data_IF_495401735966
#
_entry.id   IF_495401735966
#
_cell.length_a   1.000
_cell.length_b   1.000
_cell.length_c   1.000
_cell.angle_alpha   90.00
_cell.angle_beta   90.00
_cell.angle_gamma   90.00
#
_symmetry.space_group_name_H-M   'P 1'
#
loop_
_entity.id
_entity.type
_entity.pdbx_description
1 polymer ?
#
# COMPACT_ATOMS: atom_id res chain seq x y z
N UNK A 1 10.52 2.30 17.39
CA UNK A 1 10.30 0.92 16.35
C UNK A 1 10.39 0.51 15.67
N UNK A 2 10.67 -0.62 15.22
CA UNK A 2 11.30 -1.06 13.73
C UNK A 2 10.18 -1.12 13.33
N UNK A 3 10.23 -1.52 11.73
CA UNK A 3 9.26 -1.47 11.09
C UNK A 3 8.29 -2.88 11.60
N UNK A 4 8.56 -3.95 11.59
CA UNK A 4 8.25 -5.14 12.14
C UNK A 4 7.42 -5.09 13.31
N UNK A 5 7.55 -4.59 14.40
CA UNK A 5 7.07 -3.95 14.96
C UNK A 5 5.59 -3.37 14.92
N UNK A 6 5.97 -1.85 14.10
CA UNK A 6 4.52 -1.24 13.84
C UNK A 6 3.44 -2.14 13.36
N UNK A 7 3.95 -3.08 12.10
CA UNK A 7 2.94 -3.67 11.66
C UNK A 7 2.06 -4.47 12.33
N UNK A 8 2.34 -4.86 14.12
CA UNK A 8 1.99 -5.76 14.26
C UNK A 8 0.82 -5.40 14.71
N UNK A 9 0.48 -4.06 15.09
CA UNK A 9 -1.05 -3.40 15.89
C UNK A 9 -2.20 -3.42 14.92
N UNK A 10 -2.04 -3.21 13.28
CA UNK A 10 -2.83 -2.91 12.04
C UNK A 10 -2.64 -4.19 11.35
N UNK A 11 -1.31 -4.50 10.71
CA UNK A 11 -1.12 -5.10 9.33
C UNK A 11 -1.18 -6.33 9.76
N UNK A 12 -1.28 -6.98 11.55
CA UNK A 12 -1.46 -8.19 11.99
C UNK A 12 -2.90 -8.59 12.35
N UNK A 13 -3.05 -7.34 12.87
CA UNK A 13 -4.70 -7.82 13.07
C UNK A 13 -5.90 -8.59 12.59
N UNK A 14 -6.47 -9.66 13.35
CA UNK A 14 -7.11 -10.42 12.11
C UNK A 14 -8.40 -10.19 11.53
N UNK A 15 -8.71 -9.02 12.18
CA UNK A 15 -9.69 -8.00 10.97
C UNK A 15 -9.28 -7.36 9.57
N UNK A 16 -7.92 -6.60 9.66
CA UNK A 16 -7.19 -6.85 8.69
C UNK A 16 -6.51 -7.83 7.53
N UNK A 17 -6.05 -8.62 8.09
CA UNK A 17 -5.86 -10.29 7.60
C UNK A 17 -6.74 -11.09 7.02
N UNK A 18 -8.10 -10.92 7.58
CA UNK A 18 -8.76 -11.30 7.15
C UNK A 18 -10.07 -10.92 6.25
N UNK A 19 -9.89 -9.10 6.32
CA UNK A 19 -10.50 -8.32 5.28
C UNK A 19 -9.51 -8.86 3.64
N UNK A 20 -7.82 -8.20 4.16
CA UNK A 20 -6.89 -8.95 2.78
C UNK A 20 -7.26 -10.16 2.38
N UNK A 21 -7.54 -11.48 2.92
CA UNK A 21 -8.11 -12.78 2.37
C UNK A 21 -9.11 -12.11 1.69
N UNK A 22 -10.47 -11.80 2.58
CA UNK A 22 -11.59 -11.43 1.43
C UNK A 22 -11.29 -11.20 0.22
N UNK A 23 -10.52 -9.88 -0.21
CA UNK A 23 -10.11 -8.78 -1.64
C UNK A 23 -8.88 -10.22 -2.12
N UNK A 24 -8.53 -10.81 -1.34
CA UNK A 24 -7.48 -12.58 -2.24
C UNK A 24 -8.78 -13.04 -2.97
N UNK A 25 -9.51 -13.60 -2.46
CA UNK A 25 -11.03 -14.15 -3.33
C UNK A 25 -11.25 -13.46 -3.94
N UNK A 26 -11.54 -12.26 -3.96
CA UNK A 26 -12.12 -10.97 -5.30
C UNK A 26 -11.37 -11.11 -6.23
N UNK A 27 -9.96 -11.24 -6.30
CA UNK A 27 -8.75 -11.43 -7.25
C UNK A 27 -9.69 -11.84 -8.63
N UNK A 28 -10.24 -12.57 -9.25
CA UNK A 28 -11.01 -13.07 -10.18
C UNK A 28 -12.35 -12.61 -10.82
N UNK A 29 -12.55 -10.97 -10.42
CA UNK A 29 -13.94 -10.80 -10.46
C UNK A 29 -13.07 -9.74 -11.80
N UNK A 30 -14.10 -9.16 -12.06
CA UNK A 30 -13.76 -7.61 -13.16
C UNK A 30 -13.58 -6.22 -13.04
N UNK A 31 -13.48 -6.31 -11.41
CA UNK A 31 -13.25 -4.70 -10.69
C UNK A 31 -12.32 -4.92 -9.62
N UNK A 32 -11.88 -3.83 -9.27
CA UNK A 32 -11.28 -3.55 -7.84
C UNK A 32 -12.11 -3.63 -6.69
N UNK A 33 -11.96 -3.96 -5.07
CA UNK A 33 -12.47 -4.21 -4.08
C UNK A 33 -11.92 -3.26 -2.84
N UNK A 34 -12.20 -2.20 -2.44
CA UNK A 34 -11.40 -1.96 -1.03
C UNK A 34 -12.11 -2.05 -0.11
N UNK A 35 -11.55 -2.17 1.47
CA UNK A 35 -11.84 -1.65 2.67
C UNK A 35 -10.97 -0.34 2.94
N UNK A 36 -12.22 0.77 3.50
CA UNK A 36 -11.59 1.42 5.10
C UNK A 36 -11.57 0.86 6.29
N UNK A 37 -10.53 0.19 6.56
CA UNK A 37 -10.33 -0.01 8.24
C UNK A 37 -10.47 1.21 9.09
N UNK A 38 -11.26 1.24 10.21
CA UNK A 38 -11.15 2.33 11.22
C UNK A 38 -11.68 1.62 12.69
N UNK A 39 -11.28 2.09 13.37
CA UNK A 39 -10.58 1.86 15.25
C UNK A 39 -11.63 2.44 16.24
N UNK A 40 -12.11 1.97 16.54
CA UNK A 40 -13.00 2.31 17.79
C UNK A 40 -12.79 1.06 18.85
N UNK A 41 -13.29 1.85 20.56
CA UNK A 41 -12.95 1.03 21.16
C UNK A 41 -11.89 0.18 21.72
N UNK A 42 -10.85 0.51 20.60
CA UNK A 42 -9.51 -0.55 20.88
C UNK A 42 -9.71 -1.92 19.95
N UNK A 43 -10.81 -1.54 18.94
CA UNK A 43 -11.46 -2.85 17.61
C UNK A 43 -11.33 -2.23 16.29
N UNK A 44 -10.84 -3.26 15.46
CA UNK A 44 -10.87 -2.58 14.41
C UNK A 44 -11.53 -3.21 13.53
N UNK A 45 -12.56 -2.31 12.51
CA UNK A 45 -14.06 -2.14 12.22
C UNK A 45 -13.89 -2.65 10.80
N UNK A 46 -14.12 -3.64 9.21
CA UNK A 46 -14.11 -3.39 7.91
C UNK A 46 -15.41 -3.27 7.36
N UNK A 47 -16.23 -2.64 8.11
CA UNK A 47 -17.82 -2.17 7.10
C UNK A 47 -17.81 -0.95 6.28
N UNK A 48 -16.35 -0.44 6.24
CA UNK A 48 -16.87 0.40 5.20
C UNK A 48 -15.79 -0.38 3.74
N UNK A 49 -16.75 -0.74 3.10
CA UNK A 49 -16.44 -1.24 1.41
C UNK A 49 -16.54 -0.38 0.63
N UNK A 50 -15.97 -0.26 -0.53
CA UNK A 50 -15.68 -0.20 -2.07
C UNK A 50 -15.49 -0.57 -3.19
N UNK A 51 -15.61 -0.68 -4.34
CA UNK A 51 -15.51 -1.30 -5.18
C UNK A 51 -15.40 -0.50 -6.39
N UNK A 52 -14.41 -0.89 -7.29
CA UNK A 52 -14.64 0.09 -9.08
C UNK A 52 -16.31 -0.31 -9.87
N UNK A 53 -15.85 0.24 -10.77
CA UNK A 53 -17.00 -0.19 -11.74
C UNK A 53 -16.04 -1.70 -12.56
N UNK A 54 -17.27 -2.19 -13.28
CA UNK A 54 -16.73 -3.31 -14.25
C UNK A 54 -15.47 -3.36 -14.97
N UNK A 55 -14.29 -3.56 -15.23
CA UNK A 55 -13.63 -3.53 -16.39
C UNK A 55 -12.72 -1.79 -15.95
N UNK A 56 -12.94 -1.43 -14.84
CA UNK A 56 -12.08 0.16 -14.64
C UNK A 56 -10.58 0.07 -13.53
N UNK A 57 -9.89 0.00 -13.30
CA UNK A 57 -8.88 0.41 -12.55
C UNK A 57 -9.43 1.71 -11.73
N UNK A 58 -8.92 1.09 -10.24
CA UNK A 58 -9.23 2.47 -9.01
C UNK A 58 -10.57 2.89 -9.10
N UNK A 59 -10.68 3.00 -7.37
CA UNK A 59 -11.66 3.04 -6.74
C UNK A 59 -12.28 4.27 -6.17
N UNK A 60 -13.25 4.90 -6.23
CA UNK A 60 -13.90 6.15 -5.78
C UNK A 60 -14.52 5.81 -4.94
N UNK A 61 -13.95 6.71 -3.81
CA UNK A 61 -14.34 6.61 -2.40
C UNK A 61 -14.65 8.05 -1.95
N UNK A 62 -15.21 8.10 -0.70
CA UNK A 62 -15.37 9.55 0.15
C UNK A 62 -15.60 9.32 1.44
N UNK A 63 -15.00 9.91 2.01
CA UNK A 63 -15.12 10.23 3.89
C UNK A 63 -15.69 11.13 4.37
N UNK A 64 -16.34 11.76 5.52
CA UNK A 64 -16.52 12.26 6.03
C UNK A 64 -15.20 13.45 6.97
N UNK A 65 -15.30 14.17 7.40
CA UNK A 65 -14.72 15.67 7.89
C UNK A 65 -14.63 14.92 9.33
N UNK A 66 -12.93 14.49 9.63
CA UNK A 66 -12.78 13.83 10.58
C UNK A 66 -12.56 12.35 11.52
N UNK A 67 -13.35 11.68 10.14
CA UNK A 67 -12.79 10.01 9.91
C UNK A 67 -10.90 9.89 9.81
N UNK A 68 -11.13 8.88 11.02
CA UNK A 68 -9.88 8.27 10.97
C UNK A 68 -9.40 6.61 10.54
N UNK A 69 -8.84 6.65 9.70
CA UNK A 69 -8.71 4.79 9.41
C UNK A 69 -7.41 4.57 9.60
N UNK A 70 -7.08 3.20 9.99
CA UNK A 70 -6.06 2.63 10.40
C UNK A 70 -5.42 1.98 9.35
N UNK A 71 -6.26 1.46 8.50
CA UNK A 71 -5.64 0.86 7.47
C UNK A 71 -6.53 1.33 5.85
N UNK A 72 -6.09 1.38 4.45
CA UNK A 72 -6.48 1.18 3.68
C UNK A 72 -5.99 0.27 2.61
N UNK A 73 -7.14 -1.06 2.35
CA UNK A 73 -6.47 -2.38 1.32
C UNK A 73 -7.86 -2.09 0.23
N UNK A 74 -6.68 -2.75 -0.69
CA UNK A 74 -7.47 -3.15 -2.04
C UNK A 74 -7.30 -4.27 -2.63
N UNK A 75 -7.99 -4.68 -3.82
CA UNK A 75 -7.31 -5.36 -4.61
C UNK A 75 -7.42 -5.42 -5.96
N UNK A 76 -6.01 -5.39 -6.98
CA UNK A 76 -5.99 -5.50 -8.49
C UNK A 76 -6.67 -6.74 -8.85
N UNK A 77 -7.78 -6.86 -9.77
CA UNK A 77 -8.66 -8.27 -10.35
C UNK A 77 -7.29 -8.55 -11.65
N UNK A 78 -7.26 -9.53 -11.69
CA UNK A 78 -6.83 -10.33 -13.01
C UNK A 78 -7.22 -9.71 -14.40
N UNK A 79 -5.97 -9.16 -14.61
CA UNK A 79 -5.90 -8.12 -15.99
C UNK A 79 -4.72 -7.81 -16.21
N UNK A 80 -4.09 -8.21 -17.41
CA UNK A 80 -2.69 -8.11 -17.73
C UNK A 80 -2.36 -6.24 -17.93
N UNK A 81 -3.05 -5.70 -17.49
CA UNK A 81 -2.84 -3.92 -17.89
C UNK A 81 -2.91 -3.45 -16.15
N UNK A 82 -3.11 -3.96 -15.14
CA UNK A 82 -3.00 -4.05 -13.88
C UNK A 82 -1.61 -4.38 -13.27
N UNK A 83 -0.53 -3.80 -12.39
CA UNK A 83 0.23 -3.75 -11.83
C UNK A 83 0.48 -5.07 -10.62
N UNK A 84 1.08 -5.90 -10.54
CA UNK A 84 1.44 -7.19 -10.00
C UNK A 84 1.93 -6.06 -8.37
N UNK A 85 1.91 -5.02 -8.38
CA UNK A 85 2.06 -3.82 -7.09
C UNK A 85 1.16 -2.96 -6.95
N UNK A 86 1.52 -1.97 -5.93
CA UNK A 86 1.03 -1.03 -5.85
C UNK A 86 1.57 -0.15 -7.33
N UNK A 87 -0.07 0.98 -7.33
CA UNK A 87 0.34 2.24 -8.78
C UNK A 87 1.06 3.25 -8.03
N UNK A 88 0.94 4.22 -8.60
CA UNK A 88 1.29 5.66 -8.64
C UNK A 88 -0.01 6.32 -7.44
N UNK A 89 -1.44 5.68 -8.34
CA UNK A 89 -2.50 6.39 -7.42
C UNK A 89 -2.39 5.87 -6.49
N UNK A 90 -1.62 5.07 -5.90
CA UNK A 90 -2.01 4.57 -4.52
C UNK A 90 -1.06 5.29 -3.56
N UNK A 91 0.00 5.75 -3.93
CA UNK A 91 1.07 6.94 -3.23
C UNK A 91 -0.16 8.23 -3.56
N UNK A 92 -0.81 8.62 -4.23
CA UNK A 92 -1.77 9.92 -4.08
C UNK A 92 -2.67 9.23 -3.31
N UNK A 93 -3.19 8.44 -3.02
CA UNK A 93 -4.30 7.88 -1.98
C UNK A 93 -3.83 7.90 -0.72
N UNK A 94 -2.49 7.33 -0.22
CA UNK A 94 -1.96 7.42 1.04
C UNK A 94 -1.82 9.47 0.97
N UNK A 95 -1.30 9.74 0.00
CA UNK A 95 -1.04 11.74 0.21
C UNK A 95 -1.98 12.14 0.99
N UNK A 96 -3.21 11.82 0.08
CA UNK A 96 -4.28 12.35 0.09
C UNK A 96 -5.03 11.93 1.75
N UNK A 97 -4.97 10.66 2.02
CA UNK A 97 -5.54 10.47 3.40
C UNK A 97 -4.29 11.63 4.24
N UNK A 98 -3.42 11.37 4.34
CA UNK A 98 -2.58 12.02 5.20
C UNK A 98 -2.96 13.49 4.83
N UNK A 99 -3.35 14.39 3.57
CA UNK A 99 -3.76 15.83 3.81
C UNK A 99 -4.79 15.94 4.65
N UNK A 100 -5.77 15.49 4.25
CA UNK A 100 -7.04 15.53 4.94
C UNK A 100 -7.28 15.19 6.63
N UNK A 101 -5.84 14.56 6.98
CA UNK A 101 -5.56 14.38 8.31
C UNK A 101 -6.49 12.54 8.71
N UNK A 102 -6.37 12.15 7.83
CA UNK A 102 -7.75 11.13 7.50
C UNK A 102 -6.66 9.70 8.12
N UNK A 103 -5.61 9.62 8.10
CA UNK A 103 -4.35 8.57 8.53
C UNK A 103 -4.94 8.68 10.61
N UNK A 104 -5.01 7.72 11.46
CA UNK A 104 -5.74 7.58 13.08
C UNK A 104 -4.10 7.80 13.06
N UNK A 105 -3.30 6.38 12.89
CA UNK A 105 -2.25 6.82 13.57
C UNK A 105 -1.25 6.11 12.49
N UNK A 106 -0.07 7.46 11.84
CA UNK A 106 1.10 7.00 11.09
C UNK A 106 2.55 6.15 11.63
N UNK A 107 2.52 6.04 12.69
CA UNK A 107 2.95 4.72 13.46
C UNK A 107 2.83 2.90 12.99
N UNK A 108 1.46 3.14 12.87
CA UNK A 108 0.83 1.60 12.49
C UNK A 108 -0.51 1.70 11.38
N UNK A 109 -0.18 2.50 10.53
CA UNK A 109 -1.52 3.14 9.59
C UNK A 109 -0.56 1.85 8.08
N UNK A 110 -1.93 1.21 7.72
CA UNK A 110 -1.42 0.04 6.39
C UNK A 110 -2.13 0.54 5.33
N UNK A 111 -1.34 0.33 4.27
CA UNK A 111 -2.17 0.58 3.13
C UNK A 111 -1.71 -0.60 2.38
N UNK A 112 -2.46 -1.68 1.97
CA UNK A 112 -2.43 -3.15 1.31
C UNK A 112 -2.96 -3.13 -0.18
N UNK A 113 -2.52 -3.85 -0.64
CA UNK A 113 -2.94 -4.91 -2.22
C UNK A 113 -2.98 -6.19 -2.04
N UNK A 114 -3.87 -6.62 -2.54
CA UNK A 114 -3.86 -8.08 -3.11
C UNK A 114 -3.67 -7.91 -4.39
N UNK A 115 -3.04 -8.95 -5.52
CA UNK A 115 -3.18 -9.16 -7.07
C UNK A 115 -3.71 -10.16 -7.42
N UNK A 116 -4.16 -9.98 -8.74
CA UNK A 116 -4.41 -11.14 -9.44
C UNK A 116 -3.08 -12.22 -9.76
N UNK A 117 -2.17 -11.71 -9.45
CA UNK A 117 -0.86 -12.49 -9.51
C UNK A 117 -0.81 -13.45 -8.43
N UNK A 118 -2.06 -13.65 -7.29
CA UNK A 118 -1.90 -14.11 -5.65
C UNK A 118 -0.70 -13.49 -5.45
N UNK A 119 -0.43 -12.11 -5.22
CA UNK A 119 1.27 -11.94 -4.48
C UNK A 119 0.21 -10.44 -3.21
N UNK A 120 0.72 -9.96 -2.43
CA UNK A 120 0.18 -9.02 -1.26
C UNK A 120 1.30 -8.35 -0.56
N UNK A 121 1.03 -7.27 -0.69
CA UNK A 121 1.69 -6.05 0.02
C UNK A 121 1.07 -5.12 0.90
N UNK A 122 2.20 -4.62 2.26
CA UNK A 122 1.64 -3.85 2.94
C UNK A 122 2.68 -2.78 2.44
N UNK A 123 2.34 -1.29 2.52
CA UNK A 123 3.32 -0.13 2.37
C UNK A 123 3.03 0.35 3.88
N UNK A 124 3.61 0.97 4.62
CA UNK A 124 3.51 1.55 6.14
C UNK A 124 4.69 2.28 6.23
N UNK A 125 4.43 3.33 6.57
CA UNK A 125 5.23 4.93 7.33
C UNK A 125 6.04 4.38 8.09
N UNK A 126 7.30 3.87 7.67
CA UNK A 126 8.78 4.07 8.45
C UNK A 126 9.00 4.90 9.32
N UNK A 127 9.09 6.35 8.37
CA UNK A 127 9.64 7.22 9.04
C UNK A 127 8.96 8.13 8.61
N UNK A 128 7.86 8.94 9.60
CA UNK A 128 7.16 10.24 9.42
C UNK A 128 7.54 11.42 8.64
N UNK A 129 8.90 11.68 9.41
CA UNK A 129 9.71 12.83 8.79
C UNK A 129 9.85 13.29 7.77
N UNK A 130 10.48 12.18 7.19
CA UNK A 130 10.37 11.34 5.59
C UNK A 130 9.37 11.33 4.82
N UNK A 131 8.27 10.34 5.18
CA UNK A 131 6.95 10.82 4.57
C UNK A 131 6.43 12.53 4.56
N UNK A 132 6.17 13.10 5.82
CA UNK A 132 6.01 14.15 5.69
C UNK A 132 6.77 15.19 4.49
N UNK A 133 7.91 15.14 4.59
CA UNK A 133 8.86 15.68 3.44
C UNK A 133 8.03 15.88 2.32
N UNK A 134 8.35 13.97 2.20
CA UNK A 134 7.73 13.53 0.84
C UNK A 134 6.53 14.40 0.03
N UNK A 135 5.68 14.05 1.23
CA UNK A 135 4.01 14.58 0.80
C UNK A 135 4.46 16.00 0.64
N UNK A 136 4.82 17.27 0.97
CA UNK A 136 5.18 18.70 1.17
C UNK A 136 5.35 18.89 -0.21
N UNK A 137 6.77 17.91 -0.62
CA UNK A 137 7.12 18.15 -2.26
C UNK A 137 6.23 17.95 -3.37
N UNK A 138 5.65 16.62 -2.89
CA UNK A 138 4.90 15.83 -3.96
C UNK A 138 3.22 17.23 -4.18
N UNK A 139 3.21 18.34 -3.13
CA UNK A 139 2.12 19.44 -2.77
C UNK A 139 2.38 20.23 -3.60
N UNK A 140 3.37 20.90 -2.96
CA UNK A 140 4.18 22.17 -3.02
C UNK A 140 5.03 22.39 -3.94
N UNK A 141 5.38 21.61 -5.15
CA UNK A 141 6.54 21.44 -6.06
C UNK A 141 6.26 20.81 -7.18
N UNK A 142 5.59 21.33 -8.37
CA UNK A 142 4.77 20.81 -9.17
C UNK A 142 6.00 19.77 -9.93
N UNK A 143 7.21 20.56 -10.01
CA UNK A 143 8.38 20.15 -11.19
C UNK A 143 8.90 18.30 -10.28
N UNK A 144 8.80 18.58 -9.42
CA UNK A 144 9.24 17.41 -8.29
C UNK A 144 8.38 16.83 -8.32
N UNK A 145 6.45 16.66 -8.46
CA UNK A 145 5.39 15.32 -8.59
C UNK A 145 5.86 15.02 -9.75
N UNK A 146 5.91 15.96 -10.80
CA UNK A 146 5.95 15.52 -12.75
C UNK A 146 7.17 14.45 -12.50
N UNK A 147 8.31 14.84 -11.96
CA UNK A 147 9.21 13.98 -11.95
C UNK A 147 9.45 12.99 -11.37
N UNK A 148 8.80 12.55 -10.37
CA UNK A 148 8.54 11.64 -9.57
C UNK A 148 7.87 10.76 -10.61
N UNK A 149 6.54 10.76 -10.64
CA UNK A 149 5.07 10.54 -11.51
C UNK A 149 5.97 9.30 -13.06
N UNK A 150 7.09 10.37 -13.11
CA UNK A 150 7.43 10.06 -14.88
C UNK A 150 8.67 8.25 -14.32
N UNK A 151 9.39 9.22 -13.54
CA UNK A 151 10.20 7.92 -12.70
C UNK A 151 9.99 6.88 -12.67
N UNK A 152 8.77 6.73 -11.68
CA UNK A 152 7.78 5.37 -11.18
C UNK A 152 7.22 4.89 -12.76
N UNK A 153 6.51 5.61 -13.31
CA UNK A 153 6.00 4.98 -14.72
C UNK A 153 6.79 4.38 -15.41
N UNK A 154 8.20 4.92 -15.56
CA UNK A 154 9.42 4.23 -16.08
C UNK A 154 9.68 2.88 -16.22
N UNK A 155 9.71 2.35 -14.49
CA UNK A 155 10.24 1.38 -13.88
C UNK A 155 9.36 0.73 -13.52
N UNK A 156 8.31 0.50 -13.15
CA UNK A 156 6.89 0.22 -12.86
C UNK A 156 5.94 0.19 -14.13
N UNK A 157 5.96 -0.93 -14.41
CA UNK A 157 5.02 -1.46 -15.90
C UNK A 157 3.69 -2.96 -15.96
N UNK A 158 2.99 -3.26 -15.60
CA UNK A 158 2.44 -4.51 -16.14
C UNK A 158 2.65 -4.99 -17.14
N UNK A 159 3.50 -4.87 -17.74
CA UNK A 159 4.03 -6.06 -18.79
C UNK A 159 5.76 -6.55 -18.07
N UNK A 160 6.51 -6.01 -16.57
CA UNK A 160 6.95 -6.61 -16.23
C UNK A 160 6.50 -7.82 -15.31
N UNK A 161 7.53 -8.68 -15.13
CA UNK A 161 7.11 -9.59 -13.93
C UNK A 161 6.83 -9.34 -12.58
N UNK A 162 6.43 -9.76 -11.65
CA UNK A 162 6.52 -9.29 -10.84
C UNK A 162 7.27 -9.24 -9.32
N UNK A 163 8.47 -9.79 -9.96
CA UNK A 163 9.63 -9.84 -9.35
C UNK A 163 10.61 -8.27 -9.63
N UNK A 164 10.46 -8.43 -10.78
CA UNK A 164 11.38 -6.90 -11.03
C UNK A 164 10.19 -5.84 -11.01
N UNK A 165 9.04 -5.80 -10.66
CA UNK A 165 7.94 -4.77 -10.25
C UNK A 165 8.19 -4.75 -9.11
N UNK A 166 8.59 -5.59 -7.81
CA UNK A 166 8.81 -5.52 -6.80
C UNK A 166 10.41 -4.98 -6.18
N UNK A 167 11.46 -5.45 -7.03
CA UNK A 167 12.32 -4.77 -6.97
C UNK A 167 12.72 -3.17 -7.26
N UNK A 168 12.08 -2.69 -8.13
CA UNK A 168 11.71 -1.75 -8.82
C UNK A 168 10.52 -0.94 -7.49
N UNK A 169 9.89 -1.62 -7.07
CA UNK A 169 9.34 -0.26 -6.03
C UNK A 169 10.14 -0.08 -5.08
N UNK A 170 10.93 -1.37 -4.41
CA UNK A 170 12.00 -1.15 -3.54
C UNK A 170 12.62 -0.19 -3.30
N UNK A 171 12.95 -0.25 -4.71
CA UNK A 171 14.67 0.81 -5.45
C UNK A 171 13.85 2.53 -5.59
N UNK A 172 12.87 2.59 -5.79
CA UNK A 172 11.83 3.38 -5.93
C UNK A 172 11.49 4.25 -4.46
N UNK A 173 11.29 3.55 -3.30
CA UNK A 173 10.89 3.96 -2.39
C UNK A 173 12.35 4.60 -1.73
N UNK A 174 13.16 3.46 -1.65
CA UNK A 174 14.47 4.20 -1.02
C UNK A 174 15.39 5.32 -1.46
N UNK A 175 15.34 5.27 -2.92
CA UNK A 175 16.34 6.01 -3.81
C UNK A 175 15.23 7.71 -3.70
N UNK A 176 14.14 7.66 -3.71
CA UNK A 176 13.32 8.77 -3.64
C UNK A 176 13.27 9.21 -1.66
N UNK A 177 13.94 8.47 -1.12
CA UNK A 177 13.64 8.78 0.65
C UNK A 177 12.14 8.95 0.97
N UNK A 178 11.37 8.15 0.66
CA UNK A 178 9.78 8.31 0.78
C UNK A 178 9.36 8.47 2.21
N UNK A 179 9.91 7.37 3.03
CA UNK A 179 10.06 6.77 4.46
C UNK A 179 8.67 6.04 4.71
N UNK A 180 8.85 5.05 3.74
CA UNK A 180 7.35 4.05 3.47
C UNK A 180 8.72 2.71 3.44
N UNK A 181 7.60 1.79 4.03
CA UNK A 181 8.62 0.50 3.75
C UNK A 181 7.87 -0.26 3.20
N UNK A 182 7.91 -1.57 2.21
CA UNK A 182 7.46 -2.04 1.55
C UNK A 182 7.32 -3.54 2.32
N UNK A 183 6.24 -4.75 2.77
CA UNK A 183 6.43 -5.72 3.14
C UNK A 183 5.25 -6.89 2.44
N UNK A 184 5.84 -7.71 2.10
CA UNK A 184 5.35 -9.53 1.69
C UNK A 184 4.61 -9.89 2.50
N UNK A 185 3.40 -10.12 1.84
CA UNK A 185 2.40 -11.53 2.13
C UNK A 185 3.00 -12.69 2.30
N UNK A 186 3.41 -13.77 2.52
CA UNK A 186 3.08 -14.99 2.61
C UNK A 186 2.04 -15.32 1.63
N UNK A 187 1.61 -16.20 1.15
CA UNK A 187 0.51 -16.76 0.18
C UNK A 187 -1.07 -16.72 1.36
N UNK A 188 -1.07 -17.46 2.85
CA UNK A 188 -1.89 -17.24 3.71
C UNK A 188 -2.16 -16.19 4.52
N UNK A 189 -1.13 -15.10 3.80
CA UNK A 189 -1.20 -13.85 5.05
C UNK A 189 -0.98 -13.57 5.95
N UNK A 190 -0.49 -14.70 6.42
CA UNK A 190 0.15 -15.27 8.37
C UNK A 190 1.22 -14.82 8.73
N UNK A 191 1.85 -14.46 7.30
CA UNK A 191 3.80 -14.29 7.57
C UNK A 191 4.10 -13.02 6.62
N UNK A 192 5.21 -11.79 7.36
CA UNK A 192 5.09 -10.99 6.75
C UNK A 192 6.45 -10.47 6.55
N UNK A 193 7.34 -10.50 5.63
CA UNK A 193 8.28 -9.85 5.15
C UNK A 193 8.79 -8.08 5.21
N UNK A 194 9.82 -7.93 5.78
CA UNK A 194 9.93 -6.45 5.00
C UNK A 194 11.36 -6.61 4.02
N UNK A 195 10.66 -5.50 2.85
CA UNK A 195 11.82 -5.76 1.75
C UNK A 195 12.53 -4.91 2.10
N UNK A 196 13.95 -4.99 1.78
CA UNK A 196 15.17 -3.37 1.82
C UNK A 196 15.85 -4.00 0.85
N UNK A 197 16.84 -3.01 0.14
CA UNK A 197 18.00 -3.82 -0.41
C UNK A 197 19.24 -3.22 -0.08
N UNK A 198 19.79 -4.65 -0.24
CA UNK A 198 21.47 -5.04 0.66
C UNK A 198 22.58 -4.43 -0.08
N UNK A 199 23.43 -3.89 0.61
CA UNK A 199 24.75 -3.12 0.13
C UNK A 199 24.61 -3.69 -1.44
N UNK A 200 24.37 -4.44 -1.72
CA UNK A 200 25.00 -5.40 -3.26
C UNK A 200 23.53 -5.02 -4.43
N UNK A 201 22.59 -4.38 -3.75
CA UNK A 201 21.65 -3.87 -4.61
C UNK A 201 20.45 -4.47 -4.78
N UNK A 202 21.43 -5.80 -4.18
CA UNK A 202 19.42 -7.16 -4.03
C UNK A 202 18.80 -6.84 -3.16
N UNK A 203 17.65 -7.25 -3.46
CA UNK A 203 16.51 -7.08 -2.47
C UNK A 203 16.69 -8.46 -1.55
N UNK A 204 16.37 -8.42 -0.13
CA UNK A 204 16.34 -9.04 1.17
C UNK A 204 15.15 -8.53 1.99
N UNK A 205 14.70 -9.89 2.38
CA UNK A 205 13.41 -10.12 2.56
C UNK A 205 13.52 -10.49 4.46
N UNK A 206 13.49 -9.33 5.45
CA UNK A 206 13.52 -9.71 6.91
C UNK A 206 12.32 -10.02 7.13
N UNK A 207 12.09 -11.07 7.86
CA UNK A 207 11.06 -12.09 8.60
C UNK A 207 10.35 -10.64 9.65
N UNK A 208 8.97 -10.86 9.60
CA UNK A 208 8.82 -9.98 10.80
C UNK A 208 7.83 -10.47 11.68
N UNK A 209 7.76 -11.84 11.23
CA UNK A 209 7.54 -12.78 12.50
C UNK A 209 7.22 -12.64 13.92
#
# INVERSE_FOLDING_TARGET
MSPCEKLQKVGKNDVTKNAMKNLKTKTGDNKEHAYLLWESNNQINDDLYFQSLPNQPGIAFTFDPGDKFVAFIHSHYDDPKLLSTFSFDDFLTIISLKQYGAIKDENSFVMGVTTGSNIQYYMMIDNPTKFNSFVNNMISNEAYSQTIYRFYNTAIESTNSSQKNENNLVSFLEMNNIGIKLFKGDPQMENWQALERSSDGTIVAKNCN
#
